data_IF_221116249791
#
_entry.id   IF_221116249791
#
_cell.length_a   1.000
_cell.length_b   1.000
_cell.length_c   1.000
_cell.angle_alpha   90.00
_cell.angle_beta   90.00
_cell.angle_gamma   90.00
#
_symmetry.space_group_name_H-M   'P 1'
#
loop_
_entity.id
_entity.type
_entity.pdbx_description
1 polymer ?
#
# COMPACT_ATOMS: atom_id res chain seq x y z
N UNK A 1 22.29 2.08 -12.28
CA UNK A 1 20.75 3.58 -11.61
C UNK A 1 20.62 2.63 -10.34
N UNK A 2 20.83 3.32 -9.24
CA UNK A 2 20.28 3.23 -7.59
C UNK A 2 18.78 3.34 -7.58
N UNK A 3 17.87 2.90 -7.85
CA UNK A 3 16.63 2.48 -7.59
C UNK A 3 16.66 2.61 -6.32
N UNK A 4 17.52 1.84 -5.95
CA UNK A 4 17.21 1.21 -4.19
C UNK A 4 17.03 2.27 -3.36
N UNK A 5 17.97 3.67 -3.62
CA UNK A 5 17.59 4.64 -2.54
C UNK A 5 16.31 5.43 -2.15
N UNK A 6 15.85 4.64 -1.39
CA UNK A 6 14.69 5.38 -0.24
C UNK A 6 13.58 5.83 -1.07
N UNK A 7 12.09 5.47 -1.65
CA UNK A 7 11.28 6.22 -1.79
C UNK A 7 10.39 5.73 -0.21
N UNK A 8 11.02 5.53 0.54
CA UNK A 8 10.13 5.89 1.72
C UNK A 8 8.66 6.42 1.87
N UNK A 9 8.86 7.30 0.54
CA UNK A 9 7.38 7.58 0.36
C UNK A 9 6.51 7.02 0.22
N UNK A 10 6.40 6.18 -0.16
CA UNK A 10 5.37 5.21 -0.88
C UNK A 10 4.65 4.42 0.92
N UNK A 11 5.73 3.99 1.52
CA UNK A 11 5.22 2.87 2.88
C UNK A 11 4.83 4.51 3.77
N UNK A 12 5.07 5.10 4.03
CA UNK A 12 4.75 6.39 4.52
C UNK A 12 3.06 6.60 4.66
N UNK A 13 3.12 6.86 3.19
CA UNK A 13 1.71 7.10 3.03
C UNK A 13 0.92 6.15 2.84
N UNK A 14 1.29 4.45 2.45
CA UNK A 14 0.25 3.02 3.07
C UNK A 14 0.19 3.06 3.81
N UNK A 15 0.73 3.48 5.12
CA UNK A 15 0.86 3.56 6.46
C UNK A 15 -0.66 4.71 6.96
N UNK A 16 -0.40 5.79 6.52
CA UNK A 16 -1.30 6.65 6.33
C UNK A 16 -2.61 6.55 6.16
N UNK A 17 -2.83 5.63 5.21
CA UNK A 17 -4.11 5.27 4.53
C UNK A 17 -4.24 3.91 5.20
N UNK A 18 -3.77 2.96 5.47
CA UNK A 18 -3.97 2.17 6.39
C UNK A 18 -5.07 2.57 7.31
N UNK A 19 -4.57 3.67 8.30
CA UNK A 19 -4.38 4.19 9.38
C UNK A 19 -6.46 4.66 9.16
N UNK A 20 -6.54 5.11 7.96
CA UNK A 20 -7.56 6.15 7.59
C UNK A 20 -8.90 4.63 6.41
N UNK A 21 -8.32 3.67 5.84
CA UNK A 21 -9.15 3.38 5.36
C UNK A 21 -9.42 1.52 6.43
N UNK A 22 -10.45 0.99 6.41
CA UNK A 22 -11.30 0.03 6.91
C UNK A 22 -9.45 -1.21 6.62
N UNK A 23 -9.83 -2.09 7.86
CA UNK A 23 -8.49 -3.04 7.44
C UNK A 23 -8.90 -3.62 6.10
N UNK A 24 -7.79 -4.49 5.80
CA UNK A 24 -7.95 -5.71 4.73
C UNK A 24 -7.89 -4.94 3.17
N UNK A 25 -8.60 -3.24 3.17
CA UNK A 25 -8.04 -2.63 1.77
C UNK A 25 -6.94 -2.51 0.99
N UNK A 26 -6.07 -2.64 1.67
CA UNK A 26 -4.71 -2.30 1.40
C UNK A 26 -3.60 -3.05 1.52
N UNK A 27 -3.64 -4.71 0.61
CA UNK A 27 -2.35 -5.66 0.09
C UNK A 27 -1.47 -5.31 0.01
N UNK A 28 -0.58 -5.70 0.29
CA UNK A 28 0.76 -5.99 0.37
C UNK A 28 1.31 -7.62 -0.90
N UNK A 29 1.82 -7.16 -1.94
CA UNK A 29 2.34 -8.05 -2.73
C UNK A 29 3.49 -8.18 -2.84
N UNK A 30 4.32 -9.21 -2.50
CA UNK A 30 5.71 -9.21 -2.24
C UNK A 30 6.14 -9.04 -4.07
N UNK A 31 7.15 -8.26 -4.15
CA UNK A 31 7.91 -8.33 -5.74
C UNK A 31 7.28 -7.24 -6.26
N UNK A 32 5.76 -6.82 -6.16
CA UNK A 32 4.67 -6.24 -6.90
C UNK A 32 4.36 -4.81 -5.98
N UNK A 33 4.20 -4.78 -5.23
CA UNK A 33 3.90 -3.51 -4.37
C UNK A 33 2.55 -3.76 -3.38
N UNK A 34 1.94 -2.51 -3.33
CA UNK A 34 0.10 -2.20 -2.90
C UNK A 34 -0.42 -2.84 -4.02
N UNK A 35 -1.44 -2.99 -3.57
CA UNK A 35 -2.96 -3.50 -4.37
C UNK A 35 -4.04 -3.34 -3.30
N UNK A 36 -5.15 -2.26 -3.99
CA UNK A 36 -6.08 -1.80 -3.38
C UNK A 36 -7.59 -3.08 -3.60
N UNK A 37 -7.70 -3.15 -2.78
CA UNK A 37 -8.93 -4.19 -3.01
C UNK A 37 -10.28 -2.99 -2.96
N UNK A 38 -10.83 -3.31 -3.97
CA UNK A 38 -12.75 -2.62 -4.16
C UNK A 38 -13.07 -3.67 -2.93
N UNK A 39 -13.54 -2.74 -1.88
CA UNK A 39 -14.82 -3.12 -0.95
C UNK A 39 -16.14 -3.56 -1.82
N UNK A 40 -16.23 -4.77 -1.90
CA UNK A 40 -17.19 -5.26 -2.78
C UNK A 40 -18.29 -5.47 -1.81
N UNK A 41 -19.21 -4.54 -1.70
CA UNK A 41 -20.34 -4.46 -0.76
C UNK A 41 -21.03 -5.28 -1.82
N UNK A 42 -22.50 -6.05 -1.44
CA UNK A 42 -23.23 -7.14 -1.60
C UNK A 42 -24.23 -5.98 -2.93
#
# INVERSE_FOLDING_TARGET
QDFDRDSNTVEVFIARLRKKLPPGMIETVRGLGYRLRAQDRP
#
